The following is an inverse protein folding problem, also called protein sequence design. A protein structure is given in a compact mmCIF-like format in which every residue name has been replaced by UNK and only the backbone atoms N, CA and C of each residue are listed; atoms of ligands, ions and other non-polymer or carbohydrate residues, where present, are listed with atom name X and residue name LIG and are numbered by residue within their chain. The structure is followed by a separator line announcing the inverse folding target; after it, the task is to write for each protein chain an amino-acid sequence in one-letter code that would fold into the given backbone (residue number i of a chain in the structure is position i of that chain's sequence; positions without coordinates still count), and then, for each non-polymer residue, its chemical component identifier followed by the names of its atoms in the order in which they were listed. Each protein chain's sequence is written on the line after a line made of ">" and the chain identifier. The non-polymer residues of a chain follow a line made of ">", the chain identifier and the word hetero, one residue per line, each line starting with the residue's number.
data_IF_551622280120
#
_entry.id   IF_551622280120
#
_cell.length_a   1.000
_cell.length_b   1.000
_cell.length_c   1.000
_cell.angle_alpha   90.00
_cell.angle_beta   90.00
_cell.angle_gamma   90.00
#
_symmetry.space_group_name_H-M   'P 1'
#
loop_
_entity.id
_entity.type
_entity.pdbx_description
1 polymer ?
#
# COMPACT_ATOMS: atom_id res chain seq x y z
N UNK A 1 -3.86 -0.31 -4.24
CA UNK A 1 -4.22 -2.01 -3.92
C UNK A 1 -4.48 -1.52 -2.37
N UNK A 2 -5.74 -1.77 -2.02
CA UNK A 2 -6.51 -1.04 -1.03
C UNK A 2 -6.82 -2.59 0.33
N UNK A 3 -6.34 -2.70 1.46
CA UNK A 3 -6.06 -3.71 1.95
C UNK A 3 -8.10 -4.48 2.30
N UNK A 4 -8.29 -5.40 2.29
CA UNK A 4 -9.72 -5.67 2.54
C UNK A 4 -10.55 -4.88 3.44
N UNK A 5 -9.61 -4.57 4.89
CA UNK A 5 -10.50 -4.25 5.86
C UNK A 5 -10.87 -2.62 5.31
N UNK A 6 -9.68 -1.49 4.75
CA UNK A 6 -9.60 -0.23 4.40
C UNK A 6 -10.85 -0.45 3.84
N UNK A 7 -11.13 -1.42 2.45
CA UNK A 7 -11.97 -1.56 1.30
C UNK A 7 -13.51 -1.14 2.13
N UNK A 8 -13.50 -2.01 2.84
CA UNK A 8 -15.03 -2.13 3.90
C UNK A 8 -15.27 -1.20 4.27
N UNK A 9 -14.43 -0.52 5.11
CA UNK A 9 -14.69 0.81 6.12
C UNK A 9 -15.15 2.24 4.89
N UNK A 10 -14.50 2.01 3.47
CA UNK A 10 -14.96 2.84 2.67
C UNK A 10 -15.92 2.77 1.60
N UNK A 11 -16.38 1.12 1.66
CA UNK A 11 -17.62 0.86 0.64
C UNK A 11 -17.54 0.88 -0.46
N UNK A 12 -15.68 -0.01 -0.45
CA UNK A 12 -14.98 0.11 -1.55
C UNK A 12 -15.27 -1.33 -2.18
N UNK A 13 -14.75 -1.95 -3.33
CA UNK A 13 -14.68 -3.14 -4.04
C UNK A 13 -13.02 -3.54 -3.11
N UNK A 14 -12.79 -4.93 -2.43
CA UNK A 14 -11.51 -5.09 -1.69
C UNK A 14 -10.93 -5.39 -2.81
N UNK A 15 -9.24 -5.34 -3.23
CA UNK A 15 -8.65 -6.36 -3.93
C UNK A 15 -8.54 -7.90 -3.02
N UNK A 16 -8.54 -9.09 -3.66
CA UNK A 16 -8.09 -10.55 -3.11
C UNK A 16 -6.50 -10.91 -3.73
N UNK A 17 -5.71 -9.51 -3.85
CA UNK A 17 -4.83 -10.19 -4.42
C UNK A 17 -3.42 -10.30 -3.34
N UNK A 18 -4.15 -9.47 -2.20
CA UNK A 18 -2.65 -8.80 -0.96
C UNK A 18 -2.95 -9.82 0.14
N UNK A 19 -3.52 -11.31 0.18
CA UNK A 19 -3.79 -11.73 1.32
C UNK A 19 -2.93 -11.77 2.38
N UNK A 20 -1.33 -11.97 1.78
CA UNK A 20 0.02 -11.97 2.57
C UNK A 20 0.06 -10.14 3.48
N UNK A 21 -0.45 -9.62 3.01
CA UNK A 21 -0.45 -7.99 3.85
C UNK A 21 -1.37 -8.46 4.78
N UNK A 22 -2.94 -8.93 4.39
CA UNK A 22 -3.96 -8.98 4.95
C UNK A 22 -3.89 -10.12 6.44
N UNK A 23 -2.82 -10.72 6.22
CA UNK A 23 -2.04 -12.04 7.07
C UNK A 23 -1.62 -11.49 8.43
N UNK A 24 -0.36 -10.23 7.46
CA UNK A 24 0.64 -9.54 8.23
C UNK A 24 0.19 -8.22 9.54
N UNK A 25 -0.88 -8.20 8.73
CA UNK A 25 -2.08 -6.78 9.74
C UNK A 25 -2.50 -7.63 11.12
N UNK A 26 -3.08 -8.87 10.27
CA UNK A 26 -3.62 -9.33 11.47
C UNK A 26 -2.64 -9.91 12.70
N UNK A 27 -1.90 -10.61 12.03
CA UNK A 27 -0.32 -10.91 13.17
C UNK A 27 0.01 -10.11 13.93
N UNK A 28 -0.25 -8.70 13.33
CA UNK A 28 0.42 -7.45 14.22
C UNK A 28 -0.69 -7.05 15.02
N UNK A 29 -2.25 -6.76 14.96
CA UNK A 29 -3.33 -6.72 15.62
C UNK A 29 -3.46 -7.65 17.03
N UNK A 30 -3.35 -8.51 16.64
CA UNK A 30 -3.43 -9.93 17.20
C UNK A 30 -1.94 -9.88 18.32
N UNK A 31 -1.30 -8.89 18.64
CA UNK A 31 -0.29 -9.32 19.26
C UNK A 31 -0.72 -8.21 21.03
N UNK A 32 -1.35 -8.77 21.72
CA UNK A 32 -1.18 -8.67 23.13
C UNK A 32 0.01 -7.69 23.37
N UNK A 33 0.66 -7.95 23.33
CA UNK A 33 2.05 -7.66 24.10
C UNK A 33 2.88 -6.32 23.52
N UNK A 34 2.23 -5.51 22.86
CA UNK A 34 2.81 -4.34 22.26
C UNK A 34 2.38 -3.10 22.54
N UNK A 35 3.03 -2.11 23.22
CA UNK A 35 2.36 -0.93 23.20
C UNK A 35 2.44 -0.07 21.64
N UNK A 36 2.51 -0.89 20.57
CA UNK A 36 2.72 -0.30 19.00
C UNK A 36 1.17 0.32 19.01
N UNK A 37 1.64 1.88 17.52
CA UNK A 37 0.48 2.15 17.07
C UNK A 37 0.94 1.96 15.29
N UNK A 38 -0.04 1.77 14.84
CA UNK A 38 -0.16 1.48 13.34
C UNK A 38 -1.00 2.11 12.34
N UNK A 39 -0.23 2.79 11.81
CA UNK A 39 -0.87 3.38 10.63
C UNK A 39 -0.97 3.09 9.15
N UNK A 40 -1.79 2.69 8.15
CA UNK A 40 -1.63 2.23 7.15
C UNK A 40 -1.48 2.96 6.02
N UNK A 41 -0.51 4.00 5.18
CA UNK A 41 -1.01 4.77 3.73
C UNK A 41 -0.92 4.22 2.99
N UNK A 42 -1.80 3.87 1.88
CA UNK A 42 -2.17 3.06 0.68
C UNK A 42 -2.00 4.32 -0.91
N UNK A 43 -2.37 4.18 -1.68
CA UNK A 43 -2.31 4.77 -2.77
C UNK A 43 -4.05 4.95 -3.34
N UNK A 44 -4.45 6.06 -3.81
CA UNK A 44 -5.55 5.98 -4.18
C UNK A 44 -5.73 6.94 -5.87
N UNK A 45 -6.34 6.19 -7.07
CA UNK A 45 -6.46 6.91 -8.00
C UNK A 45 -6.69 8.24 -8.09
N UNK A 46 -5.61 8.39 -9.07
CA UNK A 46 -5.90 10.62 -9.09
C UNK A 46 -7.18 10.83 -9.50
N UNK A 47 -7.97 11.69 -8.86
CA UNK A 47 -9.56 12.11 -9.28
C UNK A 47 -10.15 11.49 -8.18
N UNK A 48 -10.33 10.10 -7.34
CA UNK A 48 -10.85 9.44 -6.58
C UNK A 48 -10.88 10.72 -4.74
N UNK A 49 -12.26 11.05 -4.82
CA UNK A 49 -12.26 11.85 -3.25
C UNK A 49 -12.25 10.53 -1.92
N UNK A 50 -11.25 10.79 -1.02
CA UNK A 50 -11.17 10.04 0.07
C UNK A 50 -11.16 10.96 0.96
N UNK A 51 -11.59 10.21 2.65
CA UNK A 51 -10.48 11.13 4.00
C UNK A 51 -8.95 11.03 3.58
N UNK A 52 -8.96 12.62 3.97
CA UNK A 52 -7.40 12.36 4.26
C UNK A 52 -6.97 11.67 5.06
N UNK A 53 -7.08 11.62 6.38
CA UNK A 53 -7.22 11.12 7.26
C UNK A 53 -8.72 10.21 8.20
N UNK A 54 -8.50 8.84 8.42
CA UNK A 54 -9.47 8.15 9.18
C UNK A 54 -9.17 7.11 9.96
N UNK A 55 -9.58 5.77 10.67
CA UNK A 55 -9.18 5.09 11.73
C UNK A 55 -10.48 4.11 11.54
N UNK A 56 -9.81 2.94 11.49
CA UNK A 56 -10.49 1.50 11.30
C UNK A 56 -10.09 1.05 12.73
N UNK A 57 -11.26 0.35 13.33
CA UNK A 57 -10.93 -0.34 14.36
C UNK A 57 -10.85 -2.28 13.53
N UNK A 58 -9.98 -2.98 13.59
CA UNK A 58 -9.71 -3.95 13.30
C UNK A 58 -9.84 -5.29 14.65
N UNK A 59 -10.61 -6.11 14.38
CA UNK A 59 -10.57 -6.88 15.15
C UNK A 59 -9.87 -8.29 14.88
N UNK A 60 -9.27 -9.10 15.92
CA UNK A 60 -8.16 -10.31 16.03
C UNK A 60 -9.22 -11.67 15.59
N UNK A 61 -8.83 -12.51 15.10
CA UNK A 61 -9.05 -13.72 14.74
C UNK A 61 -9.66 -14.36 13.34
N UNK A 62 -10.30 -13.60 12.37
CA UNK A 62 -10.58 -13.56 11.16
C UNK A 62 -11.17 -12.48 10.21
N UNK A 63 -10.90 -12.45 8.78
CA UNK A 63 -10.77 -11.54 8.13
C UNK A 63 -12.39 -10.81 7.96
N UNK A 64 -13.44 -10.71 8.97
CA UNK A 64 -14.68 -10.29 8.64
C UNK A 64 -14.24 -9.12 9.61
N UNK A 65 -13.17 -8.10 9.56
CA UNK A 65 -13.27 -6.66 10.61
C UNK A 65 -14.50 -5.89 10.41
N UNK A 66 -15.26 -6.16 11.57
CA UNK A 66 -16.15 -4.74 10.91
C UNK A 66 -15.13 -3.15 10.96
N UNK A 67 -15.63 -2.93 10.36
CA UNK A 67 -14.65 -1.24 9.79
C UNK A 67 -15.30 -0.54 10.16
N UNK A 68 -15.93 0.12 11.20
CA UNK A 68 -16.18 1.63 11.44
C UNK A 68 -15.28 2.40 11.23
N UNK A 69 -15.41 3.13 10.24
CA UNK A 69 -14.87 4.54 9.83
C UNK A 69 -15.31 5.81 10.63
N UNK A 70 -14.32 6.05 11.20
CA UNK A 70 -14.67 6.95 12.26
C UNK A 70 -13.85 8.21 11.87
N UNK A 71 -13.79 9.62 11.36
CA UNK A 71 -12.93 10.90 11.82
C UNK A 71 -11.90 10.88 12.77
N UNK A 72 -10.53 10.97 12.58
CA UNK A 72 -9.72 11.10 13.64
C UNK A 72 -10.25 11.73 14.73
N UNK A 73 -10.95 12.49 14.77
CA UNK A 73 -11.06 13.38 15.93
C UNK A 73 -12.17 12.62 16.94
N UNK A 74 -12.81 11.43 16.18
CA UNK A 74 -13.96 11.02 16.80
C UNK A 74 -13.22 9.37 17.67
N UNK A 75 -12.00 9.01 17.04
CA UNK A 75 -11.51 7.84 17.70
C UNK A 75 -10.83 8.70 18.76
N UNK A 76 -10.05 9.55 19.14
CA UNK A 76 -9.75 10.01 19.96
C UNK A 76 -10.66 10.06 21.25
N UNK A 77 -11.88 9.96 20.97
CA UNK A 77 -12.99 10.14 22.04
C UNK A 77 -13.91 8.55 22.09
N UNK A 78 -13.36 7.57 21.24
CA UNK A 78 -13.96 6.23 21.49
C UNK A 78 -13.95 5.93 23.24
N UNK A 79 -15.43 4.98 23.50
CA UNK A 79 -14.82 4.65 24.93
C UNK A 79 -14.10 3.08 24.81
N UNK A 80 -13.14 2.83 25.91
CA UNK A 80 -12.41 2.09 26.24
C UNK A 80 -12.82 0.65 25.92
N UNK A 81 -14.06 0.60 25.67
CA UNK A 81 -15.03 -0.37 26.42
C UNK A 81 -14.92 -1.84 25.15
N UNK A 82 -14.39 -1.42 23.60
CA UNK A 82 -14.98 -1.98 22.42
C UNK A 82 -13.66 -3.01 22.04
N UNK A 83 -13.58 -4.31 22.49
CA UNK A 83 -12.38 -5.24 22.11
C UNK A 83 -11.78 -4.34 20.04
N UNK A 84 -10.35 -4.44 19.76
CA UNK A 84 -9.74 -4.72 18.49
C UNK A 84 -9.02 -3.60 18.40
N UNK A 85 -7.96 -3.44 17.59
CA UNK A 85 -6.92 -2.67 17.63
C UNK A 85 -7.37 -1.61 16.43
N UNK A 86 -6.94 -0.15 16.94
CA UNK A 86 -7.67 0.72 15.94
C UNK A 86 -6.25 1.33 14.92
N UNK A 87 -6.11 1.19 13.99
CA UNK A 87 -5.57 1.37 12.69
C UNK A 87 -5.93 3.04 12.16
N UNK A 88 -4.56 3.65 11.62
CA UNK A 88 -4.81 4.57 11.37
C UNK A 88 -4.78 4.94 9.79
N UNK A 89 -5.30 5.39 8.73
CA UNK A 89 -5.62 5.12 7.46
C UNK A 89 -5.06 6.26 6.99
N UNK A 90 -4.10 6.90 5.95
CA UNK A 90 -3.71 7.54 5.07
C UNK A 90 -4.14 7.35 3.89
N UNK A 91 -5.20 7.92 3.07
CA UNK A 91 -5.20 7.93 1.65
C UNK A 91 -4.22 9.17 0.71
N UNK A 92 -2.97 8.83 -0.47
CA UNK A 92 -2.34 9.48 -1.18
C UNK A 92 -2.82 9.17 -2.70
N UNK A 93 -2.78 10.62 -3.59
CA UNK A 93 -3.21 10.21 -4.86
C UNK A 93 -1.94 9.96 -5.44
N UNK A 94 -2.19 8.42 -6.26
CA UNK A 94 -1.16 8.26 -7.36
C UNK A 94 -1.55 7.49 -8.82
N UNK A 95 -0.94 7.81 -9.95
CA UNK A 95 -1.69 7.62 -11.27
C UNK A 95 -1.24 5.84 -11.09
N UNK A 96 -2.02 5.09 -10.44
CA UNK A 96 -2.28 4.04 -10.46
C UNK A 96 -2.21 3.19 -11.69
N UNK A 97 -2.52 4.16 -12.87
CA UNK A 97 -3.00 3.30 -13.96
C UNK A 97 -1.01 3.25 -15.15
N UNK A 98 -0.48 4.07 -14.62
CA UNK A 98 1.44 3.98 -15.26
C UNK A 98 2.26 4.31 -13.76
N UNK A 99 1.96 3.08 -13.00
CA UNK A 99 3.30 3.11 -12.34
C UNK A 99 4.74 3.06 -12.12
N UNK A 100 5.18 3.03 -13.43
CA UNK A 100 6.11 3.37 -14.46
C UNK A 100 6.91 5.02 -14.46
N UNK A 101 5.72 6.13 -13.66
CA UNK A 101 6.35 7.28 -13.88
C UNK A 101 5.88 7.98 -12.40
N UNK A 102 7.15 8.47 -12.33
CA UNK A 102 7.58 9.33 -10.57
C UNK A 102 7.19 10.19 -10.46
N UNK A 103 6.09 10.75 -9.64
CA UNK A 103 5.16 11.80 -9.54
C UNK A 103 5.64 12.88 -8.54
N UNK A 104 6.00 14.31 -8.85
CA UNK A 104 6.99 14.86 -7.62
C UNK A 104 5.45 15.04 -6.73
N UNK A 105 4.29 15.53 -6.74
CA UNK A 105 3.05 15.93 -6.20
C UNK A 105 3.04 14.34 -5.09
N UNK A 106 3.58 13.22 -5.06
CA UNK A 106 3.31 12.45 -3.96
C UNK A 106 4.08 12.74 -2.86
N UNK A 107 5.55 13.35 -3.56
CA UNK A 107 6.51 14.10 -2.19
C UNK A 107 6.20 14.65 -0.97
N UNK A 108 5.16 16.03 -1.38
CA UNK A 108 4.17 16.50 -0.76
C UNK A 108 3.13 15.99 0.22
N UNK A 109 2.60 15.01 -0.80
CA UNK A 109 1.65 14.36 0.30
C UNK A 109 2.17 13.30 1.42
N UNK A 110 3.01 12.47 0.59
CA UNK A 110 3.74 11.59 1.73
C UNK A 110 4.47 12.44 2.80
N UNK A 111 5.12 13.88 2.71
CA UNK A 111 5.69 14.53 4.00
C UNK A 111 4.47 14.79 4.75
N UNK A 112 3.10 15.06 4.54
CA UNK A 112 2.12 15.61 5.63
C UNK A 112 1.74 14.32 5.94
N UNK A 113 2.35 13.24 5.52
CA UNK A 113 1.54 11.78 6.30
C UNK A 113 2.71 11.88 7.66
N UNK A 114 3.80 11.99 7.19
CA UNK A 114 5.03 11.20 7.70
C UNK A 114 4.98 13.04 8.78
N UNK A 115 4.77 13.39 8.44
CA UNK A 115 4.89 14.96 9.73
C UNK A 115 3.24 14.70 10.66
N UNK A 116 2.13 14.50 10.30
CA UNK A 116 1.24 14.24 11.14
C UNK A 116 1.00 13.06 11.91
N UNK A 117 1.67 11.86 11.46
CA UNK A 117 1.65 10.71 12.52
C UNK A 117 2.74 10.70 13.28
N UNK A 118 3.99 11.11 12.35
CA UNK A 118 5.68 11.02 13.22
C UNK A 118 6.02 9.59 13.41
N UNK A 119 5.78 8.56 12.28
CA UNK A 119 6.43 7.07 12.76
C UNK A 119 8.02 6.78 13.11
N UNK A 120 7.66 6.09 14.05
CA UNK A 120 9.29 5.41 14.49
C UNK A 120 9.86 4.44 13.39
N UNK A 121 8.93 4.24 12.68
CA UNK A 121 9.34 2.88 11.58
C UNK A 121 8.30 3.12 10.40
N UNK A 122 8.77 3.19 9.24
CA UNK A 122 8.21 2.99 7.58
C UNK A 122 8.49 2.04 7.47
N UNK A 123 7.70 1.20 7.06
CA UNK A 123 7.53 -0.19 6.18
C UNK A 123 7.09 -0.02 4.69
N UNK A 124 7.79 0.53 3.89
CA UNK A 124 7.49 0.05 2.49
C UNK A 124 7.34 -1.09 2.37
N UNK A 125 6.17 -1.67 1.23
CA UNK A 125 5.95 -3.17 0.83
C UNK A 125 6.23 -2.86 -0.80
N UNK A 126 7.37 -3.54 -1.48
CA UNK A 126 8.07 -3.45 -3.02
C UNK A 126 8.42 -1.91 -3.05
N UNK A 127 9.60 -2.31 -3.99
CA UNK A 127 10.75 -1.16 -4.40
C UNK A 127 10.21 -0.80 -6.27
N UNK A 128 9.19 -1.38 -6.50
CA UNK A 128 8.38 -1.32 -8.15
C UNK A 128 7.87 0.18 -8.06
N UNK A 129 6.91 0.68 -6.78
CA UNK A 129 6.33 1.78 -6.71
C UNK A 129 6.66 3.22 -6.68
N UNK A 130 5.83 4.13 -7.27
CA UNK A 130 6.53 5.59 -6.82
C UNK A 130 6.27 6.56 -5.62
N UNK A 131 5.69 5.39 -5.55
CA UNK A 131 5.66 6.20 -3.62
C UNK A 131 6.72 5.92 -3.03
N UNK A 132 7.17 4.44 -2.95
CA UNK A 132 8.33 4.07 -1.91
C UNK A 132 9.78 4.84 -2.37
N UNK A 133 9.85 4.97 -3.40
CA UNK A 133 10.70 6.02 -4.00
C UNK A 133 10.42 7.23 -3.27
N UNK A 134 9.57 8.32 -3.26
CA UNK A 134 9.08 9.57 -2.98
C UNK A 134 9.30 9.96 -1.37
N UNK A 135 8.58 8.39 -0.85
CA UNK A 135 9.05 8.38 0.74
C UNK A 135 10.51 8.25 1.43
N UNK A 136 11.28 7.70 0.66
CA UNK A 136 12.68 7.88 0.57
C UNK A 136 13.54 8.63 0.46
N UNK A 137 12.83 10.19 -0.26
CA UNK A 137 13.14 10.97 -0.61
C UNK A 137 12.83 12.15 0.43
N UNK A 138 11.57 12.04 1.07
CA UNK A 138 10.82 12.98 2.12
C UNK A 138 11.17 12.98 3.23
N UNK A 139 11.03 11.51 4.15
CA UNK A 139 11.34 11.19 5.92
C UNK A 139 12.88 11.36 6.09
N UNK A 140 12.53 12.26 6.69
CA UNK A 140 14.24 13.00 7.11
C UNK A 140 15.11 11.89 7.91
N UNK A 141 14.41 10.38 8.33
CA UNK A 141 15.01 9.39 9.01
C UNK A 141 15.17 8.22 8.04
N UNK A 142 16.05 8.15 7.04
CA UNK A 142 16.35 7.05 6.22
C UNK A 142 16.85 5.96 6.58
N UNK A 143 17.49 6.14 7.95
CA UNK A 143 17.78 4.66 8.92
C UNK A 143 16.62 4.19 9.69
N UNK A 144 15.18 4.63 9.54
CA UNK A 144 13.74 4.18 10.11
C UNK A 144 13.08 3.28 9.12
N UNK A 145 13.52 3.41 7.60
CA UNK A 145 12.82 2.79 6.54
C UNK A 145 13.62 1.70 6.24
N UNK A 146 12.06 0.30 6.34
CA UNK A 146 12.29 -0.70 5.95
C UNK A 146 12.12 -1.16 4.83
N UNK A 147 12.70 -1.43 3.42
CA UNK A 147 12.14 -2.00 2.56
C UNK A 147 11.92 -3.15 1.85
N UNK A 148 10.57 -3.69 1.63
CA UNK A 148 10.36 -5.08 1.60
C UNK A 148 10.37 -5.07 0.19
N UNK A 149 11.39 -5.68 -0.43
CA UNK A 149 11.69 -6.36 -1.98
C UNK A 149 10.97 -7.53 -1.87
N UNK A 150 10.04 -7.39 -2.87
CA UNK A 150 9.48 -8.43 -3.34
C UNK A 150 9.80 -9.16 -4.98
N UNK A 151 10.98 -8.46 -5.72
CA UNK A 151 11.74 -8.49 -6.19
C UNK A 151 12.33 -7.72 -7.05
N UNK A 152 13.89 -7.73 -7.46
CA UNK A 152 14.65 -7.11 -8.16
C UNK A 152 14.51 -6.86 -9.67
N UNK A 153 13.56 -5.54 -10.53
CA UNK A 153 12.77 -5.42 -11.35
C UNK A 153 14.10 -5.61 -12.39
N UNK A 154 15.26 -5.24 -12.14
CA UNK A 154 16.21 -5.11 -13.17
C UNK A 154 16.92 -6.33 -13.59
N UNK A 155 16.63 -7.31 -12.39
CA UNK A 155 17.13 -8.70 -12.26
C UNK A 155 15.69 -9.49 -13.21
N UNK A 156 14.56 -8.95 -12.78
CA UNK A 156 13.23 -9.79 -13.66
C UNK A 156 13.30 -9.47 -14.77
N UNK A 157 13.79 -8.30 -15.15
CA UNK A 157 13.52 -7.54 -16.47
C UNK A 157 14.67 -8.50 -17.32
N UNK A 158 15.79 -8.26 -17.01
CA UNK A 158 17.49 -9.37 -17.94
C UNK A 158 16.58 -10.88 -18.00
N UNK A 159 16.15 -11.28 -16.86
CA UNK A 159 15.88 -13.12 -16.79
C UNK A 159 14.38 -13.42 -17.66
N UNK A 160 14.11 -12.02 -17.83
CA UNK A 160 12.63 -12.07 -18.71
C UNK A 160 11.85 -13.24 -19.36
N UNK A 161 12.99 -13.24 -20.69
CA UNK A 161 12.66 -14.27 -21.68
C UNK A 161 13.60 -15.55 -20.94
N UNK A 162 14.13 -15.82 -19.97
CA UNK A 162 14.78 -16.72 -19.78
C UNK A 162 16.08 -17.33 -20.91
N UNK A 163 15.85 -18.56 -20.67
CA UNK A 163 16.55 -19.30 -21.70
C UNK A 163 15.74 -19.45 -23.61
N UNK A 164 15.15 -18.44 -23.23
CA UNK A 164 14.42 -19.18 -24.69
C UNK A 164 14.61 -18.36 -25.82
N UNK A 165 15.17 -19.10 -26.77
CA UNK A 165 15.54 -19.34 -28.07
C UNK A 165 15.37 -17.39 -29.48
N UNK A 166 16.28 -16.77 -29.63
CA UNK A 166 16.00 -15.23 -30.13
C UNK A 166 14.64 -15.53 -31.20
N UNK A 167 14.82 -16.83 -32.01
CA UNK A 167 13.77 -16.62 -32.67
C UNK A 167 12.32 -16.93 -31.74
N UNK A 168 12.06 -17.22 -31.06
CA UNK A 168 10.77 -17.04 -30.04
C UNK A 168 10.58 -15.74 -29.39
N UNK A 169 11.38 -14.85 -28.75
CA UNK A 169 11.62 -13.78 -28.56
C UNK A 169 11.36 -12.56 -29.38
N UNK A 170 11.88 -12.62 -30.36
CA UNK A 170 11.76 -11.92 -31.20
C UNK A 170 10.45 -11.88 -32.45
N UNK A 171 9.28 -13.16 -32.17
CA UNK A 171 8.58 -13.38 -32.81
C UNK A 171 7.18 -12.17 -32.23
N UNK A 172 6.81 -11.64 -32.87
CA UNK A 172 5.75 -10.73 -32.54
C UNK A 172 4.17 -11.63 -33.56
N UNK A 173 3.50 -11.71 -32.84
CA UNK A 173 2.36 -12.31 -32.86
C UNK A 173 1.18 -10.84 -33.78
N UNK A 174 -0.27 -11.67 -34.13
CA UNK A 174 -1.32 -10.89 -34.36
C UNK A 174 -1.62 -10.33 -33.18
N UNK A 175 -1.64 -10.81 -32.36
CA UNK A 175 -2.65 -10.49 -31.25
C UNK A 175 -1.72 -9.51 -30.62
N UNK A 176 -0.34 -9.11 -30.49
CA UNK A 176 0.68 -8.73 -30.18
C UNK A 176 0.48 -7.01 -30.91
N UNK A 177 0.16 -7.38 -32.14
CA UNK A 177 -0.55 -6.10 -32.94
C UNK A 177 -1.92 -5.35 -32.52
N UNK A 178 -2.67 -6.71 -32.18
CA UNK A 178 -3.99 -6.00 -32.02
C UNK A 178 -4.07 -5.12 -30.30
N UNK A 179 -3.52 -5.80 -29.47
CA UNK A 179 -3.72 -5.26 -28.49
C UNK A 179 -2.56 -4.32 -27.66
N UNK A 180 -1.55 -4.24 -28.83
CA UNK A 180 -0.25 -3.27 -28.41
C UNK A 180 0.40 -3.60 -27.62
N UNK A 181 0.42 -5.24 -27.06
CA UNK A 181 0.71 -5.88 -25.77
C UNK A 181 2.13 -6.32 -26.13
N UNK A 182 3.12 -6.19 -26.79
CA UNK A 182 3.98 -6.45 -27.46
C UNK A 182 5.21 -6.75 -25.77
N UNK A 183 5.73 -7.74 -25.64
CA UNK A 183 7.02 -7.89 -24.43
C UNK A 183 8.06 -7.12 -24.78
N UNK A 184 7.89 -6.00 -25.67
CA UNK A 184 9.51 -5.35 -26.30
C UNK A 184 9.35 -4.22 -25.95
#
# INVERSE_FOLDING_TARGET
>A
IMLPVIAEALHREASNKEGWLSGLLSQVVDREDTDMTLAVAFPVPAGEEIPQSFVVRVQGEHPACVAEATSATEAASAPEGGGGYLVRCYGFHEDTVHPDRYQPELEEELRKITEDYDPDVIHCFGTEYPHTLAVCRVYPHPERILLGIQGICSLCAEAYFADLPERVTRKVTFRDLVKRDSLR
#
